data_IF_126255283956
#
_entry.id   IF_126255283956
#
_cell.length_a   1.000
_cell.length_b   1.000
_cell.length_c   1.000
_cell.angle_alpha   90.00
_cell.angle_beta   90.00
_cell.angle_gamma   90.00
#
_symmetry.space_group_name_H-M   'P 1'
#
loop_
_entity.id
_entity.type
_entity.pdbx_description
1 polymer ?
#
# COMPACT_ATOMS: atom_id res chain seq x y z
N UNK A 1 -66.16 23.28 -58.39
CA UNK A 1 -65.37 23.35 -57.82
C UNK A 1 -64.85 22.41 -56.29
N UNK A 2 -63.91 21.77 -56.27
CA UNK A 2 -63.75 20.71 -55.91
C UNK A 2 -62.45 20.87 -54.46
N UNK A 3 -62.90 20.68 -53.91
CA UNK A 3 -61.45 21.52 -52.56
C UNK A 3 -60.72 20.24 -52.42
N UNK A 4 -59.59 20.12 -52.67
CA UNK A 4 -58.77 18.77 -52.09
C UNK A 4 -58.53 19.34 -50.99
N UNK A 5 -58.27 18.10 -49.68
CA UNK A 5 -58.20 18.14 -48.29
C UNK A 5 -56.81 17.49 -48.41
N UNK A 6 -55.75 17.92 -47.91
CA UNK A 6 -54.41 17.12 -47.78
C UNK A 6 -54.90 16.63 -46.49
N UNK A 7 -54.35 15.49 -46.33
CA UNK A 7 -53.98 14.91 -44.61
C UNK A 7 -52.75 14.33 -44.36
N UNK A 8 -51.76 15.59 -43.85
CA UNK A 8 -50.27 15.40 -43.44
C UNK A 8 -50.43 14.13 -42.39
N UNK A 9 -49.66 13.38 -42.71
CA UNK A 9 -49.35 12.13 -41.72
C UNK A 9 -47.44 12.53 -41.00
N UNK A 10 -48.07 12.65 -39.54
CA UNK A 10 -46.53 12.82 -38.84
C UNK A 10 -46.27 11.92 -38.56
N UNK A 11 -45.13 11.80 -38.93
CA UNK A 11 -44.33 10.97 -38.05
C UNK A 11 -43.64 10.84 -36.72
N UNK A 12 -43.96 10.11 -35.81
CA UNK A 12 -43.05 10.57 -34.47
C UNK A 12 -41.93 9.68 -34.12
N UNK A 13 -40.90 10.12 -34.59
CA UNK A 13 -39.80 9.34 -34.48
C UNK A 13 -39.25 9.31 -32.65
N UNK A 14 -39.37 8.05 -31.99
CA UNK A 14 -39.24 7.59 -30.75
C UNK A 14 -37.73 8.17 -30.77
N UNK A 15 -37.10 8.63 -30.18
CA UNK A 15 -35.67 8.19 -29.37
C UNK A 15 -35.47 7.78 -28.54
N UNK A 16 -34.98 6.40 -28.54
CA UNK A 16 -35.15 5.62 -27.21
C UNK A 16 -33.41 5.74 -26.54
N UNK A 17 -33.69 6.62 -25.80
CA UNK A 17 -32.37 7.25 -24.56
C UNK A 17 -31.77 6.36 -24.10
N UNK A 18 -30.78 5.09 -24.93
CA UNK A 18 -30.51 4.01 -23.44
C UNK A 18 -29.24 4.83 -22.18
N UNK A 19 -29.83 4.33 -21.54
CA UNK A 19 -29.54 4.25 -20.40
C UNK A 19 -27.68 3.88 -20.01
N UNK A 20 -26.48 4.46 -19.76
CA UNK A 20 -25.35 4.07 -19.14
C UNK A 20 -25.51 3.24 -18.74
N UNK A 21 -25.32 1.72 -18.85
CA UNK A 21 -25.14 0.59 -17.66
C UNK A 21 -24.21 1.11 -16.67
N UNK A 22 -24.61 1.22 -15.70
CA UNK A 22 -23.67 1.72 -14.30
C UNK A 22 -22.99 -0.18 -14.12
N UNK A 23 -21.77 0.25 -14.59
CA UNK A 23 -21.28 -1.48 -13.65
C UNK A 23 -21.21 -1.21 -12.37
N UNK A 24 -21.66 -2.34 -12.14
CA UNK A 24 -21.59 -3.24 -10.69
C UNK A 24 -20.33 -3.30 -10.53
N UNK A 25 -20.11 -1.99 -8.88
CA UNK A 25 -18.48 -2.83 -8.15
C UNK A 25 -18.24 -3.97 -8.19
N UNK A 26 -17.15 -4.63 -8.63
CA UNK A 26 -16.70 -5.72 -8.89
C UNK A 26 -16.53 -6.01 -7.22
N UNK A 27 -17.75 -6.94 -7.05
CA UNK A 27 -18.11 -7.79 -5.52
C UNK A 27 -16.58 -8.30 -5.25
N UNK A 28 -15.66 -8.50 -4.38
CA UNK A 28 -14.81 -9.54 -3.97
C UNK A 28 -15.38 -10.74 -4.12
N UNK A 29 -14.24 -11.78 -3.75
CA UNK A 29 -14.82 -13.26 -3.14
C UNK A 29 -15.48 -13.25 -2.11
N UNK A 30 -15.95 -14.27 -1.70
CA UNK A 30 -16.61 -14.63 -0.34
C UNK A 30 -15.75 -15.36 0.75
N UNK A 31 -15.52 -16.03 -0.06
CA UNK A 31 -13.93 -16.65 0.31
C UNK A 31 -12.41 -16.07 0.95
N UNK A 32 -12.05 -16.10 1.93
CA UNK A 32 -10.97 -15.25 2.56
C UNK A 32 -10.11 -15.80 1.72
N UNK A 33 -9.22 -14.59 1.23
CA UNK A 33 -7.74 -15.07 1.16
C UNK A 33 -7.00 -15.53 2.48
N UNK A 34 -5.93 -16.17 2.42
CA UNK A 34 -5.31 -16.45 3.09
C UNK A 34 -3.69 -15.83 2.48
N UNK A 35 -2.68 -14.99 4.28
CA UNK A 35 -1.60 -14.31 3.58
C UNK A 35 -0.56 -15.33 5.04
N UNK A 36 0.28 -15.21 4.00
CA UNK A 36 1.65 -15.46 5.77
C UNK A 36 2.88 -14.87 5.06
N UNK A 37 4.06 -14.68 5.67
CA UNK A 37 5.10 -14.32 5.74
C UNK A 37 5.99 -15.42 5.59
N UNK A 38 6.40 -15.94 4.63
CA UNK A 38 7.30 -16.96 3.99
C UNK A 38 8.77 -16.54 4.23
N UNK A 39 9.47 -15.20 4.01
CA UNK A 39 10.76 -14.63 4.42
C UNK A 39 10.67 -13.33 4.60
N UNK A 40 11.43 -12.71 6.12
CA UNK A 40 11.79 -11.21 6.14
C UNK A 40 13.18 -11.74 6.32
N UNK A 41 13.67 -10.73 5.38
CA UNK A 41 15.40 -10.20 5.60
C UNK A 41 15.59 -8.63 5.96
N UNK A 42 16.50 -8.61 6.49
CA UNK A 42 16.91 -7.22 6.53
C UNK A 42 17.08 -6.37 8.07
N UNK A 43 17.97 -5.36 8.56
CA UNK A 43 18.24 -4.83 9.86
C UNK A 43 16.97 -4.12 10.53
N UNK A 44 15.78 -4.17 9.56
CA UNK A 44 14.32 -3.87 10.06
C UNK A 44 13.71 -4.77 10.93
N UNK A 45 13.46 -5.72 10.19
CA UNK A 45 12.53 -7.10 9.80
C UNK A 45 13.73 -8.47 10.11
N UNK A 46 14.24 -8.25 11.04
CA UNK A 46 14.70 -9.82 11.44
C UNK A 46 14.01 -10.97 11.44
N UNK A 47 13.87 -12.29 11.36
CA UNK A 47 12.97 -13.33 11.25
C UNK A 47 12.18 -13.28 12.85
N UNK A 48 10.63 -13.57 12.34
CA UNK A 48 9.75 -13.46 13.53
C UNK A 48 9.36 -12.46 14.11
N UNK A 49 9.82 -11.12 13.28
CA UNK A 49 9.39 -9.62 13.56
C UNK A 49 8.86 -8.99 12.90
N UNK A 50 8.27 -9.57 11.79
CA UNK A 50 6.75 -8.94 10.96
C UNK A 50 6.10 -10.27 11.01
N UNK A 51 4.99 -9.72 10.99
CA UNK A 51 3.50 -10.74 10.54
C UNK A 51 2.70 -10.44 9.29
N UNK A 52 1.55 -10.83 9.03
CA UNK A 52 0.82 -10.24 7.93
C UNK A 52 -0.64 -10.85 8.26
N UNK A 53 -1.82 -9.93 8.86
CA UNK A 53 -3.18 -10.31 8.30
C UNK A 53 -4.04 -10.06 7.73
N UNK A 54 -4.84 -10.41 7.61
CA UNK A 54 -6.00 -10.66 6.19
C UNK A 54 -7.26 -9.47 7.05
N UNK A 55 -7.96 -8.45 6.62
CA UNK A 55 -9.17 -7.69 6.99
C UNK A 55 -9.91 -8.50 6.59
N UNK A 56 -11.12 -8.50 8.18
CA UNK A 56 -11.95 -9.46 7.87
C UNK A 56 -13.27 -9.50 6.54
N UNK A 57 -12.96 -8.04 6.10
CA UNK A 57 -13.97 -8.01 4.73
C UNK A 57 -13.25 -8.02 3.54
N UNK A 58 -11.89 -8.83 3.64
CA UNK A 58 -11.33 -9.16 2.68
C UNK A 58 -10.48 -8.33 1.50
N UNK A 59 -10.86 -6.85 1.76
CA UNK A 59 -9.91 -6.01 1.11
C UNK A 59 -8.99 -5.09 1.17
N UNK A 60 -8.19 -5.86 3.11
CA UNK A 60 -7.13 -5.58 2.43
C UNK A 60 -6.15 -6.58 3.61
N UNK A 61 -5.06 -6.29 3.65
CA UNK A 61 -3.81 -7.04 4.76
C UNK A 61 -2.79 -6.24 5.08
N UNK A 62 -2.90 -6.19 6.47
CA UNK A 62 -2.15 -5.73 7.43
C UNK A 62 -0.76 -7.02 7.58
N UNK A 63 0.32 -5.56 7.30
CA UNK A 63 2.16 -5.95 7.62
C UNK A 63 2.11 -4.94 9.55
N UNK A 64 2.23 -6.05 9.98
CA UNK A 64 3.22 -5.74 11.49
C UNK A 64 4.74 -5.81 11.84
N UNK A 65 5.42 -4.54 12.27
CA UNK A 65 6.85 -4.92 12.49
C UNK A 65 7.07 -5.08 14.14
N UNK A 66 7.87 -5.28 14.83
CA UNK A 66 8.21 -5.29 16.16
C UNK A 66 9.43 -4.74 16.70
N UNK A 67 10.09 -4.19 15.26
CA UNK A 67 11.34 -4.45 15.58
C UNK A 67 11.91 -3.01 14.24
N UNK A 68 11.52 -2.35 14.06
CA UNK A 68 11.69 -1.56 12.42
C UNK A 68 11.44 -0.12 12.51
N UNK A 69 13.02 0.61 13.29
CA UNK A 69 13.41 1.45 13.87
C UNK A 69 14.93 2.07 13.30
N UNK A 70 14.46 3.49 12.72
CA UNK A 70 15.90 4.01 12.30
C UNK A 70 16.33 4.94 13.15
N UNK A 71 17.73 4.94 13.38
CA UNK A 71 17.62 6.12 14.74
C UNK A 71 19.59 6.62 14.25
N UNK A 72 19.61 8.11 14.58
CA UNK A 72 21.08 8.65 15.39
C UNK A 72 21.28 9.58 16.05
N UNK A 73 21.97 9.32 16.79
CA UNK A 73 22.44 10.13 18.02
C UNK A 73 22.66 9.08 19.33
N UNK A 74 22.39 9.99 20.67
CA UNK A 74 22.92 9.54 21.41
C UNK A 74 21.88 7.68 21.81
N UNK A 75 22.97 6.76 22.06
CA UNK A 75 22.65 5.33 22.17
C UNK A 75 22.50 4.25 21.00
N UNK A 76 22.91 5.19 19.60
CA UNK A 76 22.44 5.01 18.25
C UNK A 76 23.77 4.13 17.96
N UNK A 77 23.94 3.12 17.10
CA UNK A 77 24.90 2.43 16.80
C UNK A 77 25.09 3.10 15.93
N UNK A 78 26.27 3.14 14.72
CA UNK A 78 26.52 3.78 13.70
C UNK A 78 25.73 3.46 12.27
N UNK A 79 25.65 2.11 12.12
CA UNK A 79 24.36 1.49 11.44
C UNK A 79 23.31 1.38 11.43
N UNK A 80 22.41 1.93 12.48
CA UNK A 80 21.16 2.62 13.06
C UNK A 80 20.65 3.17 12.29
N UNK A 81 21.21 4.17 11.38
CA UNK A 81 20.71 5.38 10.73
C UNK A 81 20.00 4.99 9.51
N UNK A 82 19.67 3.39 9.32
CA UNK A 82 19.22 2.69 7.77
C UNK A 82 18.91 1.71 8.50
N UNK A 83 17.60 1.29 8.31
CA UNK A 83 17.14 -0.35 8.03
C UNK A 83 15.95 -0.38 7.00
N UNK A 84 16.34 -1.59 6.86
CA UNK A 84 15.30 -2.45 5.96
C UNK A 84 15.02 -3.48 6.10
N UNK A 85 13.53 -3.65 5.41
CA UNK A 85 12.88 -4.65 5.51
C UNK A 85 12.65 -5.51 4.46
N UNK A 86 12.91 -6.64 3.58
CA UNK A 86 12.10 -7.39 2.52
C UNK A 86 11.53 -8.43 2.83
N UNK A 87 10.35 -8.61 2.80
CA UNK A 87 9.46 -9.77 2.82
C UNK A 87 9.02 -9.86 1.69
N UNK A 88 9.33 -11.41 1.50
CA UNK A 88 7.96 -12.65 0.70
C UNK A 88 6.78 -12.77 1.60
N UNK A 89 5.67 -12.38 0.81
CA UNK A 89 4.61 -12.68 1.51
C UNK A 89 3.67 -13.90 0.52
N UNK A 90 3.53 -14.81 0.89
CA UNK A 90 2.55 -15.59 -0.04
C UNK A 90 1.31 -15.62 0.04
N UNK A 91 0.53 -15.31 -0.72
CA UNK A 91 -0.76 -14.70 -0.93
C UNK A 91 -1.93 -15.75 -1.23
N UNK A 92 -2.57 -16.73 -0.67
CA UNK A 92 -3.57 -17.73 -1.42
C UNK A 92 -4.55 -16.82 -1.46
N UNK A 93 -5.17 -16.60 -2.99
CA UNK A 93 -6.40 -16.21 -3.30
C UNK A 93 -7.57 -16.83 -3.79
N UNK A 94 -8.60 -16.79 -3.48
CA UNK A 94 -9.95 -17.90 -3.30
C UNK A 94 -10.05 -17.77 -5.33
N UNK A 95 -10.47 -19.28 -5.39
CA UNK A 95 -10.34 -19.46 -6.99
C UNK A 95 -11.02 -18.84 -7.84
N UNK A 96 -11.01 -18.53 -8.99
CA UNK A 96 -11.57 -17.61 -10.01
C UNK A 96 -11.33 -16.28 -9.95
N UNK A 97 -10.66 -15.69 -8.54
CA UNK A 97 -10.09 -14.36 -8.63
C UNK A 97 -8.31 -14.26 -8.94
N UNK A 98 -8.35 -12.90 -9.05
CA UNK A 98 -7.20 -12.35 -8.97
C UNK A 98 -6.59 -10.93 -8.39
N UNK A 99 -5.57 -10.52 -7.86
CA UNK A 99 -6.13 -9.67 -6.72
C UNK A 99 -4.46 -8.52 -7.51
N UNK A 100 -4.80 -7.36 -7.11
CA UNK A 100 -3.49 -6.29 -7.27
C UNK A 100 -3.77 -5.54 -5.86
N UNK A 101 -2.52 -4.54 -5.60
CA UNK A 101 -2.18 -3.76 -4.38
C UNK A 101 -2.85 -2.83 -5.33
N UNK A 102 -3.97 -2.07 -4.67
CA UNK A 102 -4.99 -0.70 -5.21
C UNK A 102 -4.24 0.51 -4.05
N UNK A 103 -3.71 0.20 -3.00
CA UNK A 103 -3.07 1.48 -2.37
C UNK A 103 -2.54 0.89 -1.01
N UNK A 104 -1.55 1.78 -0.09
CA UNK A 104 -1.07 1.36 0.77
C UNK A 104 -0.60 2.41 1.61
N UNK A 105 -1.19 2.30 3.10
CA UNK A 105 -1.46 3.00 4.32
C UNK A 105 -0.23 2.90 5.15
N UNK A 106 1.05 3.34 5.07
CA UNK A 106 2.37 3.56 6.21
C UNK A 106 1.88 4.73 7.16
N UNK A 107 2.36 3.32 8.07
CA UNK A 107 1.86 4.40 9.65
C UNK A 107 3.32 4.57 10.54
N UNK A 108 3.58 5.64 11.35
CA UNK A 108 5.16 5.31 12.10
C UNK A 108 4.42 6.09 12.74
N UNK A 109 5.69 6.43 14.10
CA UNK A 109 6.39 7.55 14.76
C UNK A 109 7.77 8.25 14.35
N UNK A 110 7.53 9.26 14.76
CA UNK A 110 9.28 10.23 14.25
C UNK A 110 9.60 10.84 15.46
N UNK A 111 10.24 11.21 15.64
CA UNK A 111 10.98 12.13 16.94
C UNK A 111 12.34 12.51 15.96
N UNK A 112 12.24 13.88 15.43
CA UNK A 112 13.46 14.04 14.54
C UNK A 112 13.76 15.67 15.27
N UNK A 113 15.07 15.43 15.36
CA UNK A 113 15.60 17.05 15.90
C UNK A 113 15.64 18.07 14.87
N UNK A 114 15.63 19.55 15.62
CA UNK A 114 15.98 20.13 14.39
C UNK A 114 17.29 20.15 13.68
N UNK A 115 17.21 19.89 12.19
CA UNK A 115 18.37 19.94 11.55
C UNK A 115 18.24 18.41 10.96
N UNK A 116 17.95 17.38 11.76
CA UNK A 116 17.47 15.95 11.60
C UNK A 116 16.71 15.68 10.06
N UNK A 117 16.54 15.10 9.92
CA UNK A 117 15.53 14.37 8.58
C UNK A 117 15.37 13.25 8.68
N UNK A 118 13.92 12.54 8.36
CA UNK A 118 14.01 11.16 7.93
C UNK A 118 13.63 10.80 6.45
N UNK A 119 13.30 9.51 6.00
CA UNK A 119 12.70 9.23 5.17
C UNK A 119 12.06 7.61 5.26
N UNK A 120 10.90 7.19 5.16
CA UNK A 120 10.52 5.94 4.61
C UNK A 120 10.69 6.04 3.05
N UNK A 121 10.64 4.90 2.62
CA UNK A 121 10.82 4.20 0.99
C UNK A 121 10.39 2.97 0.83
N UNK A 122 8.95 2.78 0.02
CA UNK A 122 8.62 1.23 -0.21
C UNK A 122 8.59 1.56 -1.38
N UNK A 123 8.84 -0.21 -2.33
CA UNK A 123 8.12 -0.74 -3.11
C UNK A 123 8.00 -2.10 -3.47
N UNK A 124 7.04 -2.52 -3.88
CA UNK A 124 6.49 -4.02 -3.77
C UNK A 124 6.20 -4.86 -5.62
N UNK A 125 6.23 -6.08 -6.08
CA UNK A 125 6.26 -6.59 -7.07
C UNK A 125 6.18 -8.07 -6.45
N UNK A 126 5.42 -8.90 -7.55
CA UNK A 126 4.82 -9.84 -7.84
C UNK A 126 6.45 -10.17 -8.12
N UNK A 127 6.54 -11.78 -7.42
CA UNK A 127 8.16 -12.51 -8.13
C UNK A 127 7.62 -12.42 -9.29
N UNK A 128 8.93 -12.83 -10.26
CA UNK A 128 9.20 -12.64 -11.72
C UNK A 128 8.51 -11.58 -12.32
N UNK A 129 8.09 -10.66 -11.72
CA UNK A 129 7.25 -9.08 -12.59
C UNK A 129 8.91 -7.98 -12.27
N UNK A 130 9.12 -7.25 -12.72
CA UNK A 130 9.64 -5.67 -12.28
C UNK A 130 9.41 -5.39 -11.54
N UNK A 131 10.23 -4.71 -10.86
CA UNK A 131 9.54 -3.95 -9.67
C UNK A 131 9.18 -2.86 -9.54
N UNK A 132 8.09 -2.42 -8.88
CA UNK A 132 7.40 -1.05 -9.14
C UNK A 132 8.25 -0.15 -9.01
N UNK A 133 7.77 1.53 -9.41
CA UNK A 133 8.68 2.75 -9.15
C UNK A 133 8.83 2.96 -7.21
N UNK A 134 9.81 3.03 -6.88
CA UNK A 134 10.02 2.94 -5.24
C UNK A 134 9.57 4.64 -5.12
N UNK A 135 8.60 4.56 -3.96
CA UNK A 135 7.97 5.79 -3.52
C UNK A 135 8.80 6.28 -2.25
N UNK A 136 8.71 7.62 -1.82
CA UNK A 136 9.70 8.20 -1.05
C UNK A 136 8.82 9.21 -0.56
N UNK A 137 8.73 9.11 1.07
CA UNK A 137 8.14 9.73 1.97
C UNK A 137 9.42 10.80 2.84
N UNK A 138 9.38 11.96 2.71
CA UNK A 138 10.24 12.54 3.51
C UNK A 138 9.48 13.58 4.98
N UNK A 139 10.49 13.46 6.12
CA UNK A 139 10.34 14.18 6.66
C UNK A 139 11.34 14.89 7.58
N UNK A 140 11.11 16.01 7.78
CA UNK A 140 11.94 17.05 8.61
C UNK A 140 11.51 17.66 9.60
N UNK A 141 12.97 17.66 10.42
CA UNK A 141 12.68 18.22 11.62
C UNK A 141 12.58 19.44 12.18
N UNK A 142 12.15 19.83 13.15
CA UNK A 142 11.58 19.44 14.09
C UNK A 142 10.50 18.62 14.13
N UNK A 143 10.16 17.08 14.58
CA UNK A 143 9.20 16.78 14.27
C UNK A 143 8.67 15.69 15.33
N UNK A 144 7.99 15.38 16.35
CA UNK A 144 7.62 14.80 17.22
C UNK A 144 6.07 14.17 17.15
N UNK A 145 5.76 13.11 16.61
CA UNK A 145 4.56 12.77 16.50
C UNK A 145 4.51 11.63 15.53
N UNK A 146 3.38 10.98 15.68
CA UNK A 146 2.84 9.82 15.07
C UNK A 146 2.43 10.58 13.70
N UNK A 147 2.91 9.64 12.78
CA UNK A 147 2.69 9.96 10.88
C UNK A 147 2.03 8.82 10.04
N UNK A 148 1.36 9.17 9.32
CA UNK A 148 0.34 8.61 8.27
C UNK A 148 1.10 9.06 6.95
N UNK A 149 1.35 8.14 5.36
CA UNK A 149 1.87 8.14 4.58
C UNK A 149 0.52 7.14 3.49
N UNK A 150 -0.17 7.93 2.66
CA UNK A 150 -1.12 6.90 1.65
C UNK A 150 -0.59 7.24 0.09
N UNK A 151 -0.35 5.93 -0.05
CA UNK A 151 0.04 5.75 -1.79
C UNK A 151 -1.31 4.87 -2.10
N UNK A 152 -1.83 5.93 -3.37
CA UNK A 152 -3.19 5.66 -4.42
C UNK A 152 -2.34 4.97 -5.23
N UNK A 153 -2.67 3.57 -6.07
CA UNK A 153 -2.57 3.40 -7.28
C UNK A 153 -4.14 3.41 -8.33
N UNK A 154 -3.61 4.73 -8.98
CA UNK A 154 -4.85 4.73 -10.21
C UNK A 154 -4.89 3.54 -10.66
N UNK A 155 -6.63 3.11 -11.65
CA UNK A 155 -6.97 2.06 -12.02
C UNK A 155 -6.47 0.99 -12.77
N UNK A 156 -6.26 2.51 -13.64
CA UNK A 156 -4.94 2.00 -15.24
C UNK A 156 -3.86 1.74 -14.93
N UNK A 157 -3.28 1.75 -13.78
CA UNK A 157 -2.23 1.05 -13.15
C UNK A 157 -1.72 -0.06 -12.32
N UNK A 158 -2.80 -0.29 -12.04
CA UNK A 158 -3.03 -1.71 -11.16
C UNK A 158 -2.18 -2.78 -11.89
N UNK A 159 -1.20 -3.63 -11.45
CA UNK A 159 -0.70 -4.57 -11.93
C UNK A 159 -1.28 -5.80 -10.89
N UNK A 160 -1.91 -6.92 -12.19
CA UNK A 160 -2.74 -8.19 -11.50
C UNK A 160 -2.02 -9.07 -11.04
N UNK A 161 -1.91 -10.04 -10.57
CA UNK A 161 -1.45 -11.27 -10.73
C UNK A 161 -2.06 -11.88 -11.75
N UNK A 162 -1.81 -12.82 -12.92
CA UNK A 162 -1.85 -13.66 -13.58
C UNK A 162 -2.72 -14.58 -13.12
N UNK A 163 -3.92 -14.80 -13.97
CA UNK A 163 -5.09 -15.67 -13.52
C UNK A 163 -4.43 -17.23 -13.15
N UNK A 164 -4.83 -18.01 -12.15
CA UNK A 164 -4.62 -19.00 -11.89
C UNK A 164 -2.67 -19.19 -11.41
N UNK A 165 -2.25 -18.13 -11.30
CA UNK A 165 -0.30 -18.16 -11.05
C UNK A 165 -0.68 -17.87 -9.20
N UNK A 166 0.44 -18.69 -8.88
CA UNK A 166 0.61 -18.20 -7.30
C UNK A 166 1.65 -17.63 -7.07
N UNK A 167 2.52 -16.63 -6.77
CA UNK A 167 3.81 -16.07 -6.95
C UNK A 167 3.68 -15.40 -5.65
N UNK A 168 4.86 -15.38 -4.86
CA UNK A 168 4.76 -14.56 -3.72
C UNK A 168 4.72 -12.86 -4.22
N UNK A 169 4.37 -12.12 -2.87
CA UNK A 169 4.33 -10.23 -3.12
C UNK A 169 5.80 -10.29 -2.38
N UNK A 170 6.40 -9.85 -3.12
CA UNK A 170 8.08 -9.04 -2.20
C UNK A 170 7.48 -7.60 -2.03
N UNK A 171 7.46 -7.45 -0.99
CA UNK A 171 7.95 -6.01 0.01
C UNK A 171 8.69 -5.35 0.38
N UNK A 172 9.43 -4.19 -0.31
CA UNK A 172 10.45 -3.66 0.35
C UNK A 172 10.77 -2.59 0.32
N UNK A 173 10.98 -2.59 2.14
CA UNK A 173 10.91 -0.94 2.60
C UNK A 173 12.37 -0.79 3.23
N UNK A 174 12.41 0.30 3.72
CA UNK A 174 13.66 1.11 3.72
C UNK A 174 13.24 2.62 4.80
N UNK A 175 13.72 2.32 5.92
CA UNK A 175 13.86 3.54 6.95
C UNK A 175 15.33 4.12 6.58
N UNK A 176 15.16 5.93 6.80
CA UNK A 176 16.40 6.25 7.01
C UNK A 176 16.33 7.85 7.88
N UNK A 177 17.28 7.58 8.93
CA UNK A 177 17.48 9.59 9.43
C UNK A 177 18.84 9.78 9.28
N UNK A 178 18.90 11.02 8.53
CA UNK A 178 19.77 11.46 8.50
C UNK A 178 19.74 13.13 9.56
N UNK A 179 21.15 12.76 10.68
CA UNK A 179 21.23 13.82 11.45
C UNK A 179 21.06 14.75 10.81
N UNK A 180 21.59 15.32 9.97
CA UNK A 180 22.17 16.56 9.44
C UNK A 180 23.07 17.47 10.24
N UNK A 181 22.81 18.66 10.78
CA UNK A 181 23.39 19.25 11.60
C UNK A 181 22.72 19.21 12.77
N UNK A 182 22.07 18.20 13.73
CA UNK A 182 21.45 18.54 14.76
C UNK A 182 22.82 17.41 15.96
N UNK A 183 22.26 17.92 17.08
CA UNK A 183 23.14 17.69 18.10
C UNK A 183 23.10 16.43 18.29
N UNK A 184 24.06 15.41 18.31
CA UNK A 184 23.86 14.20 18.18
C UNK A 184 24.86 13.54 18.94
N UNK A 185 25.10 14.89 19.62
CA UNK A 185 26.17 14.22 21.23
C UNK A 185 25.06 14.13 22.17
N UNK A 186 23.96 15.00 22.47
CA UNK A 186 23.37 15.36 23.58
C UNK A 186 21.72 14.70 23.16
N UNK A 187 21.25 14.87 21.93
CA UNK A 187 19.67 14.43 21.12
C UNK A 187 19.85 13.32 20.53
N UNK A 188 18.83 12.64 20.34
CA UNK A 188 18.23 11.02 19.46
C UNK A 188 17.42 11.72 18.16
N UNK A 189 17.53 11.53 17.04
CA UNK A 189 16.24 10.94 16.10
C UNK A 189 16.33 10.21 15.98
N UNK A 190 15.05 10.02 15.70
CA UNK A 190 14.57 8.32 15.12
C UNK A 190 12.97 8.40 14.37
N UNK A 191 13.23 6.72 13.33
CA UNK A 191 11.65 7.09 12.81
C UNK A 191 11.35 5.79 12.79
N UNK A 192 10.19 5.21 12.89
CA UNK A 192 9.72 3.89 13.20
C UNK A 192 8.53 3.44 12.32
N UNK A 193 8.44 2.36 11.77
CA UNK A 193 7.42 1.57 11.25
C UNK A 193 6.23 0.70 12.49
N UNK A 194 7.46 0.36 13.54
CA UNK A 194 7.06 -0.20 14.94
C UNK A 194 6.15 0.73 15.61
N UNK A 195 5.09 0.07 16.48
CA UNK A 195 3.94 0.64 17.68
C UNK A 195 4.36 -0.15 18.98
N UNK A 196 5.33 0.94 19.80
CA UNK A 196 5.35 0.36 20.81
C UNK A 196 3.78 0.09 21.35
N UNK A 197 2.53 0.76 20.76
CA UNK A 197 1.38 0.58 21.80
C UNK A 197 0.45 -0.66 20.75
N UNK A 198 0.72 -1.43 19.79
CA UNK A 198 0.13 -2.10 18.95
C UNK A 198 -0.23 -1.74 17.81
N UNK A 199 -0.72 -0.22 17.34
CA UNK A 199 -1.34 0.77 16.59
C UNK A 199 -0.85 0.75 15.43
N UNK A 200 0.41 0.58 14.79
CA UNK A 200 1.22 1.01 13.92
C UNK A 200 1.26 -0.10 13.09
N UNK A 201 1.08 0.14 11.75
CA UNK A 201 0.51 -1.31 10.59
C UNK A 201 0.61 -0.37 9.44
N UNK A 202 1.42 -1.01 8.55
CA UNK A 202 1.02 -0.98 6.87
C UNK A 202 -0.14 -1.67 6.23
N UNK A 203 -0.74 -1.02 5.68
CA UNK A 203 -2.23 -1.42 5.22
C UNK A 203 -1.96 -1.78 3.67
N UNK A 204 -2.16 -2.54 3.25
CA UNK A 204 -1.94 -2.62 2.01
C UNK A 204 -3.64 -3.42 1.35
N UNK A 205 -4.12 -2.69 0.91
CA UNK A 205 -5.89 -2.36 0.08
C UNK A 205 -5.55 -3.16 -1.14
N UNK A 206 -6.84 -3.75 -1.79
CA UNK A 206 -6.55 -4.84 -2.41
C UNK A 206 -7.99 -4.45 -3.62
N UNK A 207 -7.29 -4.59 -4.84
CA UNK A 207 -7.89 -4.28 -5.93
C UNK A 207 -8.79 -5.82 -6.64
N UNK A 208 -9.92 -6.35 -6.68
CA UNK A 208 -9.94 -8.11 -6.69
C UNK A 208 -10.48 -7.73 -8.45
N UNK A 209 -10.22 -8.55 -9.05
CA UNK A 209 -10.60 -9.21 -10.45
C UNK A 209 -10.74 -10.18 -10.77
N UNK A 210 -12.20 -10.94 -11.30
CA UNK A 210 -12.86 -11.93 -11.80
C UNK A 210 -11.44 -12.69 -12.71
N UNK A 211 -11.01 -13.87 -12.75
CA UNK A 211 -10.93 -14.31 -13.82
C UNK A 211 -11.63 -15.39 -15.18
#
# INVERSE_FOLDING_TARGET
MLKKLLTGAALLASCATAAPASAAPATGPTDQMIIGVVAANGSGCPWGSADATVSPDNTAFTVTYSQFMAQTGVGAMQTDFRKNCQLALDVHVPQGFTYAIAGIDYRGFAHLERGASGSETANYYFQGEPQTTRIRHGFTGPFDSDWQRTDSIGVSSLSFLPCGEQRYLNVNTELRVNRGWSDTRNTTSMLTMDSTDGSIDTVYHIAWKRC
#
